data_IF_996149899715
#
_entry.id   IF_996149899715
#
_cell.length_a   1.000
_cell.length_b   1.000
_cell.length_c   1.000
_cell.angle_alpha   90.00
_cell.angle_beta   90.00
_cell.angle_gamma   90.00
#
_symmetry.space_group_name_H-M   'P 1'
#
loop_
_entity.id
_entity.type
_entity.pdbx_description
1 polymer ?
#
# COMPACT_ATOMS: atom_id res chain seq x y z
N UNK A 1 26.64 29.20 67.50
CA UNK A 1 25.88 28.19 66.58
C UNK A 1 25.14 28.43 65.47
N UNK A 2 25.42 28.13 63.97
CA UNK A 2 24.35 28.14 63.51
C UNK A 2 22.99 28.03 63.86
N UNK A 3 22.20 28.77 63.57
CA UNK A 3 21.50 29.21 61.81
C UNK A 3 20.43 28.20 61.17
N UNK A 4 19.44 28.25 61.10
CA UNK A 4 17.88 28.29 60.20
C UNK A 4 17.54 28.72 60.69
N UNK A 5 17.41 29.90 59.71
CA UNK A 5 16.25 30.50 59.58
C UNK A 5 15.28 29.81 58.69
N UNK A 6 13.77 29.46 59.22
CA UNK A 6 12.89 28.80 58.57
C UNK A 6 12.78 29.85 57.66
N UNK A 7 12.69 29.95 56.06
CA UNK A 7 12.28 30.35 55.50
C UNK A 7 11.30 29.11 55.03
N UNK A 8 10.06 29.52 56.16
CA UNK A 8 8.66 28.62 55.67
C UNK A 8 7.88 29.72 54.70
N UNK A 9 8.42 29.89 53.80
CA UNK A 9 7.83 30.06 52.06
C UNK A 9 6.68 29.14 52.12
N UNK A 10 5.93 29.50 52.88
CA UNK A 10 4.43 28.96 52.37
C UNK A 10 4.28 29.26 51.18
N UNK A 11 4.07 28.62 50.14
CA UNK A 11 3.86 28.48 48.95
C UNK A 11 2.73 28.78 48.33
N UNK A 12 2.80 29.97 48.17
CA UNK A 12 1.15 30.98 48.05
C UNK A 12 0.40 30.35 47.29
N UNK A 13 -0.36 29.85 47.33
CA UNK A 13 -1.87 29.56 46.93
C UNK A 13 -1.80 29.37 45.18
N UNK A 14 -1.57 30.78 44.95
CA UNK A 14 -0.91 30.78 43.30
C UNK A 14 -0.14 30.49 42.78
N UNK A 15 1.05 30.59 43.67
CA UNK A 15 2.25 30.05 42.96
C UNK A 15 2.25 28.43 43.04
N UNK A 16 1.52 27.94 43.95
CA UNK A 16 1.59 26.36 44.01
C UNK A 16 0.98 26.08 42.34
N UNK A 17 -0.20 26.64 42.14
CA UNK A 17 -0.49 26.31 40.78
C UNK A 17 -0.01 26.28 40.23
N UNK A 18 0.56 27.80 39.37
CA UNK A 18 1.88 27.43 38.13
C UNK A 18 2.53 26.68 38.56
N UNK A 19 2.92 26.39 39.28
CA UNK A 19 4.02 25.20 39.04
C UNK A 19 3.74 23.76 38.68
N UNK A 20 2.17 23.67 39.07
CA UNK A 20 1.41 22.54 38.69
C UNK A 20 1.03 22.81 37.60
N UNK A 21 0.88 23.90 36.91
CA UNK A 21 0.27 23.48 35.78
C UNK A 21 1.97 23.92 34.86
N UNK A 22 3.20 24.15 34.98
CA UNK A 22 4.07 24.09 34.53
C UNK A 22 4.48 22.96 33.91
N UNK A 23 4.53 22.20 35.36
CA UNK A 23 4.87 20.37 35.24
C UNK A 23 3.97 19.62 34.70
N UNK A 24 2.75 20.02 34.55
CA UNK A 24 1.45 19.26 33.34
C UNK A 24 1.94 19.75 31.70
N UNK A 25 2.73 21.07 31.63
CA UNK A 25 2.57 21.05 29.95
C UNK A 25 4.31 20.88 29.53
N UNK A 26 5.00 20.36 30.43
CA UNK A 26 5.98 19.70 30.35
C UNK A 26 6.12 18.44 30.09
N UNK A 27 5.56 17.82 30.91
CA UNK A 27 5.12 16.15 30.60
C UNK A 27 4.39 15.82 29.40
N UNK A 28 2.88 16.81 29.75
CA UNK A 28 2.32 16.63 28.38
C UNK A 28 3.04 16.86 26.57
N UNK A 29 4.15 17.75 26.79
CA UNK A 29 5.03 18.13 25.80
C UNK A 29 6.10 17.03 25.87
N UNK A 30 6.86 15.92 26.84
CA UNK A 30 7.35 15.42 26.01
C UNK A 30 6.65 14.04 26.01
N UNK A 31 5.32 13.67 26.56
CA UNK A 31 4.76 12.31 25.94
C UNK A 31 4.27 12.95 24.50
N UNK A 32 3.42 13.48 24.37
CA UNK A 32 2.94 13.91 23.12
C UNK A 32 3.97 14.42 21.69
N UNK A 33 5.63 14.82 22.28
CA UNK A 33 6.18 14.56 20.84
C UNK A 33 6.62 13.49 20.89
N UNK A 34 6.85 12.54 21.54
CA UNK A 34 6.94 11.19 21.20
C UNK A 34 6.01 10.66 20.11
N UNK A 35 4.93 10.97 20.28
CA UNK A 35 4.25 10.31 19.32
C UNK A 35 3.80 11.43 17.81
N UNK A 36 4.28 12.43 17.86
CA UNK A 36 4.23 13.30 16.99
C UNK A 36 5.39 12.62 15.74
N UNK A 37 6.51 12.49 16.50
CA UNK A 37 7.59 11.86 15.90
C UNK A 37 7.43 10.67 16.66
N UNK A 38 7.00 9.90 16.37
CA UNK A 38 6.69 8.11 16.29
C UNK A 38 8.45 7.75 16.78
N UNK A 39 8.33 6.45 17.16
CA UNK A 39 9.32 5.92 17.63
C UNK A 39 10.04 6.00 16.25
N UNK A 40 11.01 6.63 16.19
CA UNK A 40 12.32 5.80 15.30
C UNK A 40 13.10 4.77 15.52
N UNK A 41 11.78 3.56 15.49
CA UNK A 41 12.02 2.34 15.51
C UNK A 41 13.32 1.79 14.59
N UNK A 42 14.66 2.02 14.97
CA UNK A 42 15.60 1.30 14.13
C UNK A 42 14.95 -0.46 13.72
N UNK A 43 14.67 -0.54 12.90
CA UNK A 43 13.60 -1.56 12.17
C UNK A 43 14.44 -2.57 12.93
N UNK A 44 14.19 -3.50 13.78
CA UNK A 44 15.02 -4.44 14.45
C UNK A 44 14.15 -5.44 13.85
N UNK A 45 14.85 -5.71 12.32
CA UNK A 45 14.63 -6.60 11.73
C UNK A 45 15.56 -6.50 10.37
N UNK A 46 15.78 -7.47 9.13
CA UNK A 46 16.56 -7.25 8.17
C UNK A 46 16.43 -5.87 7.35
N UNK A 47 17.21 -5.57 6.88
CA UNK A 47 17.02 -3.79 6.50
C UNK A 47 17.89 -3.82 5.17
N UNK A 48 17.48 -3.81 4.06
CA UNK A 48 18.22 -2.91 2.95
C UNK A 48 17.26 -1.92 2.30
N UNK A 49 18.47 -1.41 1.83
CA UNK A 49 17.78 -0.59 0.72
C UNK A 49 18.08 -0.48 -0.80
N UNK A 50 17.14 -0.32 -1.19
CA UNK A 50 17.49 -0.67 -3.31
C UNK A 50 16.91 0.70 -3.64
N UNK A 51 17.49 0.69 -4.89
CA UNK A 51 16.97 1.69 -5.76
C UNK A 51 16.73 1.33 -7.15
N UNK A 52 16.30 1.77 -7.83
CA UNK A 52 15.26 1.46 -8.77
C UNK A 52 15.41 2.31 -10.43
N UNK A 53 15.82 1.79 -11.34
CA UNK A 53 15.95 2.70 -12.40
C UNK A 53 15.07 2.02 -13.47
N UNK A 54 13.89 2.59 -14.31
CA UNK A 54 13.45 2.29 -15.01
C UNK A 54 13.39 3.29 -16.27
N UNK A 55 14.26 2.69 -17.22
CA UNK A 55 13.99 3.45 -18.65
C UNK A 55 13.02 3.09 -19.59
N UNK A 56 12.14 4.73 -20.21
CA UNK A 56 11.10 5.00 -20.45
C UNK A 56 10.75 3.94 -21.47
N UNK A 57 9.97 2.94 -21.92
CA UNK A 57 9.50 2.43 -22.61
C UNK A 57 10.38 0.92 -23.31
N UNK A 58 11.31 0.45 -21.97
CA UNK A 58 11.90 -0.57 -22.44
C UNK A 58 11.27 -1.94 -22.06
N UNK A 59 10.67 -2.08 -20.74
CA UNK A 59 9.69 -3.03 -20.28
C UNK A 59 10.75 -3.07 -19.32
N UNK A 60 11.77 -2.56 -18.70
CA UNK A 60 13.08 -3.24 -18.09
C UNK A 60 12.66 -2.44 -16.52
N UNK A 61 13.10 -2.93 -15.52
CA UNK A 61 13.52 -2.55 -14.64
C UNK A 61 14.67 -2.75 -13.85
N UNK A 62 15.79 -1.91 -13.42
CA UNK A 62 17.07 -2.27 -13.05
C UNK A 62 16.70 -2.19 -11.18
N UNK A 63 17.26 -3.01 -10.43
CA UNK A 63 16.90 -3.05 -9.12
C UNK A 63 18.93 -2.93 -8.75
N UNK A 64 19.23 -2.15 -7.93
CA UNK A 64 20.47 -2.04 -7.43
C UNK A 64 20.31 -2.13 -5.54
N UNK A 65 20.85 -2.78 -5.06
CA UNK A 65 20.74 -3.02 -3.73
C UNK A 65 22.54 -1.81 -3.43
N UNK A 66 21.50 -0.92 -2.88
CA UNK A 66 22.57 0.46 -1.94
C UNK A 66 22.73 0.58 -0.93
N UNK A 67 22.16 0.16 0.07
CA UNK A 67 22.91 0.21 1.70
C UNK A 67 22.09 -0.99 2.27
N UNK A 68 21.99 -1.47 3.96
CA UNK A 68 22.51 -2.29 4.50
C UNK A 68 22.79 -3.59 4.96
N UNK A 69 21.98 -4.89 5.30
CA UNK A 69 22.22 -6.10 5.51
C UNK A 69 22.99 -6.68 4.27
N UNK A 70 23.49 -7.70 4.03
CA UNK A 70 23.68 -8.28 2.99
C UNK A 70 23.06 -10.06 2.91
N UNK A 71 22.36 -10.17 1.93
CA UNK A 71 21.55 -11.64 2.04
C UNK A 71 21.98 -12.54 1.12
N UNK A 72 21.83 -14.23 0.99
CA UNK A 72 21.36 -14.68 0.05
C UNK A 72 20.85 -14.47 -1.19
N UNK A 73 21.15 -14.50 -2.40
CA UNK A 73 20.31 -14.27 -3.51
C UNK A 73 19.46 -14.97 -3.80
N UNK A 74 19.24 -16.29 -2.79
CA UNK A 74 17.71 -17.45 -3.07
C UNK A 74 16.70 -16.66 -1.90
N UNK A 75 17.70 -15.89 -1.18
CA UNK A 75 16.49 -15.49 0.22
C UNK A 75 16.20 -14.42 -0.26
N UNK A 76 16.24 -13.57 -1.63
CA UNK A 76 15.54 -12.52 -2.08
C UNK A 76 14.43 -12.78 -2.87
N UNK A 77 13.74 -12.39 -2.48
CA UNK A 77 12.47 -12.30 -3.74
C UNK A 77 11.71 -11.08 -4.15
N UNK A 78 11.80 -11.56 -5.47
CA UNK A 78 11.36 -9.90 -6.48
C UNK A 78 9.62 -10.38 -6.81
N UNK A 79 9.10 -9.59 -6.51
CA UNK A 79 7.55 -10.15 -6.51
C UNK A 79 6.84 -8.83 -7.27
N UNK A 80 6.20 -8.79 -8.23
CA UNK A 80 4.91 -7.85 -9.18
C UNK A 80 3.70 -8.33 -8.81
N UNK A 81 3.08 -7.86 -9.75
CA UNK A 81 1.45 -8.30 -9.56
C UNK A 81 1.15 -9.36 -10.09
N UNK A 82 1.69 -9.89 -11.04
CA UNK A 82 1.30 -11.27 -11.47
C UNK A 82 2.58 -12.05 -11.81
N UNK A 83 4.15 -11.81 -11.05
CA UNK A 83 5.22 -12.62 -11.41
C UNK A 83 6.13 -12.69 -10.42
N UNK A 84 6.55 -13.67 -9.70
CA UNK A 84 7.45 -13.78 -9.06
C UNK A 84 8.97 -14.64 -9.09
N UNK A 85 10.24 -14.28 -8.68
CA UNK A 85 11.36 -14.94 -8.75
C UNK A 85 12.26 -14.40 -7.79
N UNK A 86 13.35 -15.23 -7.29
CA UNK A 86 14.06 -14.96 -6.45
C UNK A 86 15.23 -14.26 -7.15
N UNK A 87 15.84 -13.03 -6.54
CA UNK A 87 17.58 -12.32 -7.20
C UNK A 87 18.31 -13.95 -7.63
N UNK A 88 18.58 -14.78 -7.08
CA UNK A 88 19.42 -15.86 -8.19
C UNK A 88 19.41 -16.55 -9.17
N UNK A 89 17.85 -16.69 -9.70
CA UNK A 89 17.16 -16.77 -10.70
C UNK A 89 17.20 -15.85 -11.75
N UNK A 90 16.73 -14.64 -10.93
CA UNK A 90 17.08 -13.37 -12.38
C UNK A 90 17.84 -12.78 -12.43
N UNK A 91 19.16 -12.90 -11.68
CA UNK A 91 20.99 -12.33 -12.19
C UNK A 91 21.59 -13.66 -12.53
N UNK A 92 20.63 -14.85 -12.97
CA UNK A 92 21.45 -16.03 -12.69
C UNK A 92 22.76 -16.44 -11.95
N UNK A 93 22.95 -16.53 -10.74
CA UNK A 93 23.87 -16.34 -9.45
C UNK A 93 23.33 -17.36 -9.13
N UNK A 94 24.27 -17.90 -8.29
CA UNK A 94 24.27 -18.83 -7.38
C UNK A 94 23.12 -18.73 -5.71
N UNK A 95 22.26 -19.53 -5.55
CA UNK A 95 21.64 -19.14 -4.54
C UNK A 95 22.23 -18.84 -3.48
N UNK A 96 23.80 -19.32 -2.92
CA UNK A 96 24.29 -18.58 -1.90
C UNK A 96 25.06 -17.79 -2.03
N UNK A 97 24.72 -17.23 -3.15
CA UNK A 97 25.83 -16.27 -3.03
C UNK A 97 25.19 -14.75 -2.59
N UNK A 98 25.91 -14.28 -2.07
CA UNK A 98 25.58 -12.75 -1.09
C UNK A 98 25.16 -11.67 -2.08
N UNK A 99 24.23 -10.93 -2.02
CA UNK A 99 23.67 -9.74 -2.31
C UNK A 99 23.75 -8.68 -1.35
N UNK A 100 24.67 -8.16 -1.70
CA UNK A 100 25.18 -6.92 -0.91
C UNK A 100 25.10 -4.83 -1.30
N UNK A 101 25.36 -4.10 -1.28
CA UNK A 101 25.46 -3.11 -1.17
C UNK A 101 26.65 -3.14 -2.81
N UNK A 102 25.88 -2.17 -3.81
CA UNK A 102 26.37 -2.57 -5.47
C UNK A 102 26.18 -3.46 -6.18
N UNK A 103 25.49 -4.13 -5.61
CA UNK A 103 24.88 -6.07 -6.39
C UNK A 103 23.57 -5.25 -7.25
N UNK A 104 23.12 -5.78 -9.16
CA UNK A 104 22.47 -5.56 -9.53
C UNK A 104 21.72 -6.39 -9.92
N UNK A 105 20.44 -6.23 -10.36
CA UNK A 105 19.87 -7.22 -10.59
C UNK A 105 18.54 -6.25 -11.82
N UNK A 106 19.05 -7.02 -13.08
CA UNK A 106 17.43 -6.87 -14.21
C UNK A 106 15.77 -7.96 -13.59
N UNK A 107 14.67 -6.90 -13.78
CA UNK A 107 13.86 -7.37 -14.32
C UNK A 107 12.87 -7.21 -15.27
N UNK A 108 12.47 -8.31 -15.99
CA UNK A 108 12.08 -8.29 -17.23
C UNK A 108 11.34 -9.52 -17.90
N UNK A 109 10.60 -9.34 -18.49
CA UNK A 109 10.09 -10.27 -19.24
C UNK A 109 11.29 -11.67 -20.04
N UNK A 110 12.51 -11.12 -20.11
CA UNK A 110 13.50 -11.75 -20.54
C UNK A 110 14.02 -12.47 -19.81
N UNK A 111 13.69 -12.38 -18.42
CA UNK A 111 14.29 -13.51 -17.64
C UNK A 111 13.22 -13.95 -16.60
N UNK A 112 14.02 -14.73 -15.67
CA UNK A 112 13.15 -15.55 -14.82
C UNK A 112 11.84 -15.13 -13.81
N UNK A 113 11.87 -13.89 -13.95
CA UNK A 113 10.90 -12.56 -14.00
C UNK A 113 9.15 -13.15 -14.53
N UNK A 114 9.83 -13.15 -16.17
CA UNK A 114 9.00 -13.57 -16.99
C UNK A 114 7.51 -12.71 -17.66
N UNK A 115 7.30 -11.03 -16.64
CA UNK A 115 6.95 -10.42 -16.89
C UNK A 115 7.30 -8.65 -17.47
N UNK A 116 6.70 -8.01 -18.47
CA UNK A 116 7.33 -6.59 -18.60
C UNK A 116 7.31 -6.09 -17.79
N UNK A 117 8.22 -5.04 -16.98
CA UNK A 117 7.60 -3.86 -15.90
C UNK A 117 7.29 -2.63 -16.63
N UNK A 118 5.93 -2.01 -16.18
CA UNK A 118 5.45 -1.00 -16.65
C UNK A 118 5.47 0.28 -15.81
N UNK A 119 5.16 1.54 -16.35
CA UNK A 119 4.86 2.57 -15.29
C UNK A 119 3.40 1.83 -14.20
N UNK A 120 2.64 1.21 -14.76
CA UNK A 120 1.47 0.94 -14.25
C UNK A 120 1.78 -0.73 -13.17
N UNK A 121 3.32 -1.12 -13.26
CA UNK A 121 3.40 -2.21 -12.42
C UNK A 121 3.84 -1.67 -11.27
N UNK A 122 3.75 -2.77 -9.67
CA UNK A 122 4.17 -2.36 -8.58
C UNK A 122 5.36 -3.67 -8.18
N UNK A 123 6.57 -3.43 -8.45
CA UNK A 123 7.49 -4.28 -7.59
C UNK A 123 7.93 -4.36 -6.35
N UNK A 124 7.83 -5.15 -5.66
CA UNK A 124 8.29 -5.74 -4.04
C UNK A 124 9.48 -6.67 -3.77
N UNK A 125 10.35 -6.14 -3.23
CA UNK A 125 11.51 -6.92 -2.65
C UNK A 125 11.01 -7.69 -1.17
N UNK A 126 11.08 -8.97 -1.21
CA UNK A 126 11.39 -9.66 0.11
C UNK A 126 12.28 -10.01 0.52
N UNK A 127 12.62 -10.28 1.72
CA UNK A 127 13.37 -11.47 2.44
C UNK A 127 12.42 -12.74 3.06
N UNK A 128 13.28 -13.73 2.64
CA UNK A 128 12.60 -15.00 2.98
C UNK A 128 13.06 -15.82 3.93
N UNK A 129 12.80 -16.42 4.79
CA UNK A 129 13.64 -17.21 5.58
C UNK A 129 13.12 -18.11 6.23
N UNK A 130 12.84 -19.59 5.44
CA UNK A 130 11.99 -20.52 5.60
C UNK A 130 10.47 -20.05 5.71
N UNK A 131 9.50 -19.74 6.51
CA UNK A 131 8.41 -19.50 6.54
C UNK A 131 7.89 -17.88 6.83
N UNK A 132 8.92 -16.95 6.96
CA UNK A 132 9.03 -15.84 7.79
C UNK A 132 9.32 -14.96 6.41
N UNK A 133 8.62 -13.86 5.90
CA UNK A 133 8.78 -13.36 4.95
C UNK A 133 9.05 -11.62 5.36
N UNK A 134 9.78 -10.92 5.04
CA UNK A 134 9.60 -9.38 5.63
C UNK A 134 10.02 -8.66 4.10
N UNK A 135 9.18 -7.76 4.00
CA UNK A 135 9.02 -6.92 2.50
C UNK A 135 10.14 -5.92 3.34
N UNK A 136 11.59 -5.65 2.20
CA UNK A 136 12.09 -5.03 2.36
C UNK A 136 12.43 -3.60 1.67
N UNK A 137 11.80 -3.58 0.40
CA UNK A 137 11.45 -2.61 -0.02
C UNK A 137 10.11 -2.55 -0.99
N UNK A 138 10.13 -1.57 -1.55
CA UNK A 138 8.49 -1.20 -3.02
C UNK A 138 8.87 -0.50 -3.93
N UNK A 139 8.76 -0.12 -5.44
CA UNK A 139 8.61 0.27 -6.32
C UNK A 139 7.39 0.56 -6.98
N UNK A 140 7.02 1.44 -7.03
CA UNK A 140 5.51 1.99 -7.59
C UNK A 140 5.39 2.41 -9.17
N UNK A 141 5.52 1.91 -9.91
CA UNK A 141 5.14 2.80 -11.38
C UNK A 141 4.15 4.05 -11.65
N UNK A 142 4.65 4.98 -12.07
CA UNK A 142 4.57 6.01 -12.58
C UNK A 142 2.62 6.40 -12.04
N UNK A 143 2.56 5.60 -13.24
CA UNK A 143 0.69 4.95 -13.76
C UNK A 143 0.11 3.93 -12.56
N UNK A 144 0.54 3.44 -11.42
CA UNK A 144 0.08 2.72 -10.84
C UNK A 144 -0.89 2.93 -9.90
N UNK A 145 -0.72 3.92 -9.33
CA UNK A 145 -1.35 4.58 -8.13
C UNK A 145 -2.93 5.09 -9.20
N UNK A 146 -2.51 5.76 -10.06
CA UNK A 146 -3.29 6.53 -10.70
C UNK A 146 -4.51 5.60 -11.48
N UNK A 147 -4.12 3.77 -12.01
CA UNK A 147 -5.29 3.17 -12.37
C UNK A 147 -5.86 2.59 -11.38
N UNK A 148 -5.43 2.29 -10.31
CA UNK A 148 -6.20 2.20 -8.87
C UNK A 148 -7.46 3.24 -8.59
N UNK A 149 -7.43 4.35 -8.49
CA UNK A 149 -8.16 5.44 -8.51
C UNK A 149 -9.42 5.11 -9.47
N UNK A 150 -9.06 4.67 -10.72
CA UNK A 150 -9.87 4.57 -12.28
C UNK A 150 -11.30 3.44 -11.80
N UNK A 151 -10.55 2.80 -11.43
CA UNK A 151 -11.32 1.37 -11.30
C UNK A 151 -12.47 0.99 -9.55
N UNK A 152 -12.38 2.33 -8.91
CA UNK A 152 -13.25 2.15 -8.06
C UNK A 152 -14.38 3.66 -8.30
N UNK A 153 -14.84 3.84 -9.90
CA UNK A 153 -15.31 4.78 -10.44
C UNK A 153 -16.61 4.04 -11.63
N UNK A 154 -16.32 2.89 -11.28
CA UNK A 154 -17.54 2.25 -12.20
C UNK A 154 -17.97 1.03 -11.34
N UNK A 155 -18.97 1.91 -10.76
CA UNK A 155 -20.22 1.01 -10.47
C UNK A 155 -21.27 1.47 -11.31
N UNK A 156 -21.38 0.41 -12.30
CA UNK A 156 -22.70 0.83 -13.25
C UNK A 156 -24.26 0.37 -11.96
N UNK A 157 -24.50 1.79 -12.13
CA UNK A 157 -25.56 1.94 -10.98
C UNK A 157 -26.77 1.17 -12.00
N UNK A 158 -26.93 -0.26 -11.39
CA UNK A 158 -28.09 -1.03 -12.37
C UNK A 158 -29.23 -0.75 -11.48
N UNK A 159 -30.06 0.11 -12.11
CA UNK A 159 -31.31 0.37 -11.87
C UNK A 159 -32.14 -0.67 -11.79
N UNK A 160 -32.77 -0.82 -10.95
CA UNK A 160 -33.63 -2.26 -10.42
C UNK A 160 -34.58 -1.33 -11.34
N UNK A 161 -34.87 -2.11 -12.87
CA UNK A 161 -36.28 -1.93 -12.72
C UNK A 161 -37.54 -2.93 -12.27
N UNK A 162 -38.28 -3.03 -11.94
CA UNK A 162 -39.55 -3.71 -11.76
C UNK A 162 -39.85 -4.25 -10.24
N UNK A 163 -41.23 -3.33 -10.24
CA UNK A 163 -42.58 -4.17 -9.96
C UNK A 163 -43.84 -2.88 -9.74
N UNK A 164 -44.28 -2.51 -10.60
CA UNK A 164 -45.60 -1.71 -11.00
C UNK A 164 -46.28 -2.31 -11.63
N UNK A 165 -47.00 -3.26 -11.18
CA UNK A 165 -48.52 -3.62 -11.60
C UNK A 165 -49.20 -2.71 -12.68
N UNK A 166 -49.12 -2.32 -13.62
CA UNK A 166 -50.18 -1.62 -13.99
C UNK A 166 -51.35 -2.34 -14.44
N UNK A 167 -52.51 -2.11 -12.95
CA UNK A 167 -53.81 -3.17 -13.57
C UNK A 167 -54.51 -2.37 -14.84
N UNK A 168 -54.50 -3.13 -15.87
CA UNK A 168 -54.82 -2.63 -16.95
C UNK A 168 -56.41 -2.81 -16.86
N UNK A 169 -57.30 -2.12 -16.68
CA UNK A 169 -59.12 -2.33 -16.55
C UNK A 169 -59.50 -2.11 -17.62
N UNK A 170 -59.51 -3.31 -18.27
CA UNK A 170 -60.62 -2.97 -19.91
C UNK A 170 -61.79 -2.25 -20.18
N UNK A 171 -61.81 -1.31 -20.98
CA UNK A 171 -62.46 -0.42 -21.38
C UNK A 171 -63.60 -1.02 -22.22
N UNK A 172 -64.65 -0.89 -22.24
CA UNK A 172 -66.16 -1.82 -23.55
C UNK A 172 -65.63 -1.17 -24.77
N UNK A 173 -65.57 -2.51 -25.65
CA UNK A 173 -65.28 -2.51 -27.22
C UNK A 173 -66.42 -1.75 -27.43
N UNK A 174 -66.26 -0.75 -28.06
CA UNK A 174 -67.27 -0.58 -29.40
C UNK A 174 -67.32 -1.16 -30.63
N UNK A 175 -68.46 -0.85 -30.95
CA UNK A 175 -69.25 -2.13 -31.72
C UNK A 175 -69.34 -1.78 -33.18
N UNK A 176 -68.10 -2.15 -34.43
CA UNK A 176 -68.47 -2.11 -35.68
C UNK A 176 -68.29 -3.27 -36.72
N UNK A 177 -69.31 -4.11 -36.27
CA UNK A 177 -69.96 -4.57 -37.97
C UNK A 177 -68.98 -5.29 -38.74
N UNK A 178 -69.23 -6.15 -39.36
CA UNK A 178 -69.69 -7.02 -40.75
C UNK A 178 -68.01 -6.94 -41.61
N UNK A 179 -67.73 -7.97 -42.31
CA UNK A 179 -68.35 -8.60 -43.05
C UNK A 179 -67.34 -9.68 -43.62
N UNK A 180 -67.91 -10.90 -43.79
CA UNK A 180 -67.51 -12.17 -44.49
C UNK A 180 -66.62 -12.38 -45.26
N UNK A 181 -66.04 -13.82 -45.33
CA UNK A 181 -65.81 -14.54 -46.49
C UNK A 181 -63.75 -14.46 -46.90
N UNK A 182 -63.43 -15.57 -47.02
CA UNK A 182 -63.48 -16.55 -47.37
C UNK A 182 -61.83 -17.89 -47.62
N UNK A 183 -62.35 -19.22 -48.22
CA UNK A 183 -61.82 -19.75 -48.19
C UNK A 183 -60.38 -20.33 -49.20
N UNK A 184 -59.25 -20.59 -48.74
CA UNK A 184 -58.38 -21.45 -49.47
C UNK A 184 -57.51 -22.14 -48.31
N UNK A 185 -57.17 -23.82 -48.83
CA UNK A 185 -57.70 -24.92 -49.91
C UNK A 185 -58.27 -25.78 -49.93
#
# INVERSE_FOLDING_TARGET
MEGFRRDDRAITESTGVVILVGITIVVTGLVGLNVLIGPSEEPSGPHANFSYDHPEGSGVLIVTHVEGDAFPAGDIVIAGDDAETTWADAASVDESEEVGPGTTVQVSEGNSYGEPVTERSTVRIFYEQGENRTQLSEWVGRDAETSGFRLQRLQPLMLQTGNVQATLSPMPSASETRTTSSTSL
#
